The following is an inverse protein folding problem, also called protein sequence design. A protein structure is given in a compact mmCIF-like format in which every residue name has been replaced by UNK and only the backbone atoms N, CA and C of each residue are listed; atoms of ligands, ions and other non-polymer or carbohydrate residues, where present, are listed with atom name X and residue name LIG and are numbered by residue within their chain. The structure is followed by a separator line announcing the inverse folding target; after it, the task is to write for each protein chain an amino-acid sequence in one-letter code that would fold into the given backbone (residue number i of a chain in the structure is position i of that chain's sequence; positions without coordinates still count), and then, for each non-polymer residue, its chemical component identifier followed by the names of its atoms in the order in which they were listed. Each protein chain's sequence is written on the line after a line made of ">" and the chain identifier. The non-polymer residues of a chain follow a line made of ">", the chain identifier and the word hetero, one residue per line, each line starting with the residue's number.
data_IF_967539313963
#
_entry.id   IF_967539313963
#
_cell.length_a   1.000
_cell.length_b   1.000
_cell.length_c   1.000
_cell.angle_alpha   90.00
_cell.angle_beta   90.00
_cell.angle_gamma   90.00
#
_symmetry.space_group_name_H-M   'P 1'
#
loop_
_entity.id
_entity.type
_entity.pdbx_description
1 polymer ?
#
# COMPACT_ATOMS: atom_id res chain seq x y z
N UNK A 1 -20.78 -9.91 2.52
CA UNK A 1 -20.99 -8.28 2.55
C UNK A 1 -21.88 -7.37 1.14
N UNK A 2 -23.06 -8.16 0.91
CA UNK A 2 -24.08 -7.88 -0.40
C UNK A 2 -24.53 -6.26 0.34
N UNK A 3 -24.79 -7.11 1.89
CA UNK A 3 -26.41 -5.84 2.23
C UNK A 3 -25.60 -4.31 2.16
N UNK A 4 -24.45 -3.91 2.68
CA UNK A 4 -23.56 -3.11 2.48
C UNK A 4 -23.74 -1.73 1.37
N UNK A 5 -23.30 -3.13 0.16
CA UNK A 5 -24.38 -2.13 -1.69
C UNK A 5 -25.71 -1.92 -1.51
N UNK A 6 -26.17 -2.86 -1.46
CA UNK A 6 -28.22 -2.62 -1.77
C UNK A 6 -27.94 -1.71 -0.78
N UNK A 7 -27.20 -1.17 0.74
CA UNK A 7 -28.03 -0.02 1.80
C UNK A 7 -27.61 1.21 1.54
N UNK A 8 -26.58 1.09 0.38
CA UNK A 8 -25.88 2.62 0.32
C UNK A 8 -24.71 2.86 0.86
N UNK A 9 -24.27 1.86 2.36
CA UNK A 9 -23.05 2.30 2.82
C UNK A 9 -22.04 2.10 1.97
N UNK A 10 -21.89 1.87 0.56
CA UNK A 10 -21.07 1.47 0.51
C UNK A 10 -21.01 1.82 -1.78
N UNK A 11 -20.62 2.44 -1.92
CA UNK A 11 -20.73 2.78 -3.68
C UNK A 11 -19.89 2.43 -3.77
N UNK A 12 -19.65 2.04 -5.43
CA UNK A 12 -18.53 1.49 -6.19
C UNK A 12 -18.42 2.44 -7.01
N UNK A 13 -17.26 3.01 -6.94
CA UNK A 13 -17.15 3.99 -8.04
C UNK A 13 -15.58 3.62 -9.01
N UNK A 14 -15.77 3.37 -10.57
CA UNK A 14 -14.82 2.88 -11.41
C UNK A 14 -13.98 4.43 -11.04
N UNK A 15 -12.26 3.99 -11.45
CA UNK A 15 -11.62 5.32 -10.75
C UNK A 15 -10.20 5.04 -10.88
N UNK A 16 -9.23 5.68 -12.29
CA UNK A 16 -8.25 5.59 -12.30
C UNK A 16 -7.48 6.56 -11.64
N UNK A 17 -7.00 5.48 -10.67
CA UNK A 17 -5.84 6.50 -8.91
C UNK A 17 -4.75 7.18 -9.28
N UNK A 18 -4.71 7.07 -10.98
CA UNK A 18 -3.24 8.41 -11.27
C UNK A 18 -3.85 9.50 -11.75
N UNK A 19 -5.45 9.66 -11.91
CA UNK A 19 -6.28 11.20 -11.81
C UNK A 19 -6.89 11.46 -11.30
N UNK A 20 -7.32 12.57 -11.52
CA UNK A 20 -7.51 13.87 -9.90
C UNK A 20 -8.89 12.63 -9.45
N UNK A 21 -8.83 13.04 -7.96
CA UNK A 21 -9.65 12.09 -7.01
C UNK A 21 -11.59 12.96 -7.21
N UNK A 22 -11.95 12.13 -8.05
CA UNK A 22 -13.67 12.54 -7.84
C UNK A 22 -14.69 12.90 -6.59
N UNK A 23 -14.18 12.40 -5.92
CA UNK A 23 -14.52 12.77 -4.38
C UNK A 23 -13.42 13.66 -3.75
N UNK A 24 -13.89 14.45 -3.19
CA UNK A 24 -12.82 15.45 -2.89
C UNK A 24 -13.56 16.37 -1.23
N UNK A 25 -12.61 16.46 -0.35
CA UNK A 25 -12.61 16.53 0.66
C UNK A 25 -13.26 15.34 1.73
N UNK A 26 -12.83 14.28 1.64
CA UNK A 26 -13.18 13.39 2.23
C UNK A 26 -12.51 13.31 3.56
N UNK A 27 -13.19 12.94 5.07
CA UNK A 27 -13.01 13.00 6.28
C UNK A 27 -11.47 11.65 5.91
N UNK A 28 -11.91 10.43 5.39
CA UNK A 28 -10.54 9.87 5.46
C UNK A 28 -10.24 8.93 3.86
N UNK A 29 -9.22 9.16 3.66
CA UNK A 29 -8.59 8.56 2.14
C UNK A 29 -7.66 7.14 2.44
N UNK A 30 -8.88 5.58 2.43
CA UNK A 30 -7.79 5.17 2.88
C UNK A 30 -7.60 4.52 1.83
N UNK A 31 -5.97 3.74 1.62
CA UNK A 31 -5.47 3.16 0.73
C UNK A 31 -4.98 1.62 1.58
N UNK A 32 -5.23 0.46 0.60
CA UNK A 32 -4.76 -0.90 1.45
C UNK A 32 -4.62 -1.30 0.21
N UNK A 33 -3.03 -1.97 0.43
CA UNK A 33 -2.07 -2.77 -0.05
C UNK A 33 -2.49 -2.47 -1.75
N UNK A 34 -1.83 -1.26 -1.71
CA UNK A 34 -1.74 -0.45 -3.19
C UNK A 34 -0.59 -0.23 -3.49
N UNK A 35 0.36 0.46 -2.62
CA UNK A 35 1.46 1.14 -2.82
C UNK A 35 2.69 0.28 -3.47
N UNK A 36 2.55 -0.93 -2.79
CA UNK A 36 3.74 -1.77 -3.17
C UNK A 36 3.81 -2.30 -4.37
N UNK A 37 2.29 -2.24 -5.07
CA UNK A 37 2.43 -2.76 -6.63
C UNK A 37 3.63 -1.71 -7.42
N UNK A 38 3.60 -0.62 -7.34
CA UNK A 38 3.92 1.27 -7.90
C UNK A 38 5.25 0.74 -7.52
N UNK A 39 6.48 1.88 -8.40
CA UNK A 39 7.79 2.30 -7.88
C UNK A 39 7.19 3.59 -7.44
N UNK A 40 7.75 4.19 -6.22
CA UNK A 40 7.93 5.55 -5.58
C UNK A 40 7.08 6.66 -6.40
N UNK A 41 7.56 6.79 -7.87
CA UNK A 41 7.40 7.99 -8.87
C UNK A 41 5.92 7.55 -9.34
N UNK A 42 5.73 6.09 -9.43
CA UNK A 42 4.09 6.19 -9.50
C UNK A 42 3.01 6.06 -7.86
N UNK A 43 3.61 6.01 -6.75
CA UNK A 43 3.42 6.18 -5.46
C UNK A 43 3.27 7.57 -5.38
N UNK A 44 4.24 8.45 -5.88
CA UNK A 44 4.36 10.11 -5.75
C UNK A 44 3.01 10.49 -6.36
N UNK A 45 2.65 9.72 -7.70
CA UNK A 45 1.58 10.32 -8.43
C UNK A 45 0.45 10.00 -7.76
N UNK A 46 -0.14 8.73 -7.12
CA UNK A 46 -1.18 8.64 -6.29
C UNK A 46 -1.44 9.17 -5.23
N UNK A 47 -0.05 9.53 -4.27
CA UNK A 47 -0.32 10.15 -3.23
C UNK A 47 -0.48 11.99 -3.05
N UNK A 48 -0.05 12.37 -4.87
CA UNK A 48 -0.39 13.45 -4.89
C UNK A 48 -2.04 14.09 -5.42
N UNK A 49 -2.24 13.08 -5.82
CA UNK A 49 -4.00 13.36 -6.28
C UNK A 49 -4.50 13.19 -5.30
N UNK A 50 -4.50 12.25 -4.31
CA UNK A 50 -5.10 12.06 -2.68
C UNK A 50 -5.07 13.67 -2.35
N UNK A 51 -4.01 14.16 -2.34
CA UNK A 51 -3.35 15.20 -1.33
C UNK A 51 -4.15 16.65 -2.26
N UNK A 52 -4.11 16.34 -3.46
CA UNK A 52 -5.13 17.77 -3.83
C UNK A 52 -6.44 17.45 -3.56
N UNK A 53 -7.22 16.40 -3.20
CA UNK A 53 -8.51 16.23 -2.95
C UNK A 53 -8.65 16.37 -1.86
N UNK A 54 -8.06 16.41 -0.69
CA UNK A 54 -7.79 16.45 0.21
C UNK A 54 -8.25 17.60 1.26
N UNK A 55 -8.55 17.96 2.30
CA UNK A 55 -8.10 19.25 3.06
C UNK A 55 -7.59 19.13 4.10
N UNK A 56 -7.63 20.35 5.48
CA UNK A 56 -6.57 20.29 6.59
C UNK A 56 -7.64 19.42 7.49
N UNK A 57 -8.83 19.17 7.43
CA UNK A 57 -9.20 17.97 8.32
C UNK A 57 -9.51 16.80 7.45
N UNK A 58 -9.03 16.50 6.44
CA UNK A 58 -8.79 14.92 5.81
C UNK A 58 -7.83 14.03 6.72
N UNK A 59 -7.84 12.89 6.67
CA UNK A 59 -6.47 11.86 7.22
C UNK A 59 -6.42 10.84 6.06
N UNK A 60 -5.07 10.60 5.66
CA UNK A 60 -4.46 9.23 5.13
C UNK A 60 -4.49 8.26 5.84
N UNK A 61 -5.08 7.25 5.43
CA UNK A 61 -4.67 5.94 6.26
C UNK A 61 -3.70 4.94 5.02
N UNK A 62 -2.43 4.94 5.14
CA UNK A 62 -2.19 3.49 4.58
C UNK A 62 -2.38 2.54 5.38
N UNK A 63 -2.42 1.20 4.81
CA UNK A 63 -2.77 -0.01 4.64
C UNK A 63 -2.09 -0.74 4.21
N UNK A 64 -0.18 -0.86 5.16
CA UNK A 64 0.63 -1.99 3.79
C UNK A 64 1.73 -2.38 5.15
N UNK A 65 2.29 -3.51 4.33
CA UNK A 65 3.11 -3.83 4.94
C UNK A 65 4.43 -3.63 4.82
N UNK A 66 5.02 -3.21 6.03
CA UNK A 66 6.22 -2.89 6.16
C UNK A 66 7.04 -4.05 6.24
N UNK A 67 8.37 -4.00 5.38
CA UNK A 67 9.25 -4.77 5.53
C UNK A 67 10.32 -4.74 6.35
N UNK A 68 10.71 -5.22 7.43
CA UNK A 68 12.19 -4.96 8.21
C UNK A 68 13.13 -5.31 6.52
N UNK A 69 14.65 -5.05 7.22
CA UNK A 69 15.47 -5.68 6.01
C UNK A 69 16.20 -6.95 7.01
N UNK A 70 16.42 -7.45 5.76
CA UNK A 70 17.32 -9.09 6.95
C UNK A 70 18.76 -8.58 7.30
N UNK A 71 19.10 -7.54 6.40
CA UNK A 71 20.10 -7.40 7.72
C UNK A 71 20.22 -6.15 8.41
N UNK A 72 21.01 -6.02 9.69
CA UNK A 72 20.97 -5.06 10.66
C UNK A 72 21.67 -3.71 9.75
N UNK A 73 20.51 -2.77 9.97
CA UNK A 73 20.78 -1.40 9.75
C UNK A 73 21.22 -0.60 11.09
N UNK A 74 22.37 -0.36 11.16
CA UNK A 74 23.10 0.41 12.31
C UNK A 74 22.31 2.02 12.19
N UNK A 75 21.16 2.32 10.85
CA UNK A 75 21.15 3.21 10.91
C UNK A 75 19.74 3.52 11.24
N UNK A 76 19.14 2.52 11.72
CA UNK A 76 17.35 2.34 11.66
C UNK A 76 17.32 3.37 12.96
N UNK A 77 16.27 3.82 13.03
CA UNK A 77 15.91 4.38 14.10
C UNK A 77 15.06 3.81 15.26
N UNK A 78 15.40 4.22 16.26
CA UNK A 78 14.17 3.16 17.29
C UNK A 78 12.98 3.17 17.16
N UNK A 79 12.29 3.92 16.58
CA UNK A 79 10.61 4.24 15.95
C UNK A 79 10.80 3.29 14.48
N UNK A 80 11.69 2.35 14.27
CA UNK A 80 11.05 1.57 13.17
C UNK A 80 10.65 0.47 13.83
N UNK A 81 10.30 -0.87 12.54
CA UNK A 81 10.43 -2.51 13.14
C UNK A 81 11.26 -2.49 14.04
N UNK A 82 10.76 -3.21 15.30
CA UNK A 82 11.90 -4.15 16.13
C UNK A 82 12.52 -4.95 15.54
N UNK A 83 14.03 -5.13 15.59
CA UNK A 83 14.94 -6.13 14.83
C UNK A 83 15.25 -7.44 15.82
N UNK A 84 14.87 -8.49 14.79
CA UNK A 84 15.48 -9.77 15.93
C UNK A 84 16.15 -9.65 16.11
N UNK A 85 16.82 -10.39 18.00
CA UNK A 85 17.77 -10.63 18.66
C UNK A 85 19.05 -11.35 17.88
N UNK A 86 20.17 -11.14 17.89
CA UNK A 86 21.03 -11.99 17.92
C UNK A 86 20.56 -13.50 18.38
N UNK A 87 21.09 -14.71 17.26
CA UNK A 87 21.74 -14.84 15.90
C UNK A 87 20.91 -14.63 14.90
N UNK A 88 19.31 -14.31 15.10
CA UNK A 88 18.56 -14.24 14.25
C UNK A 88 18.70 -13.51 13.14
N UNK A 89 18.15 -13.15 12.01
CA UNK A 89 18.29 -12.07 10.89
C UNK A 89 17.22 -11.29 11.27
N UNK A 90 17.90 -10.02 10.99
CA UNK A 90 17.23 -8.92 11.73
C UNK A 90 15.82 -8.81 11.24
N UNK A 91 15.36 -9.55 10.29
CA UNK A 91 13.66 -9.31 9.80
C UNK A 91 13.18 -11.02 10.45
N UNK A 92 13.70 -11.44 11.50
CA UNK A 92 13.15 -12.89 11.94
C UNK A 92 12.96 -14.06 11.10
N UNK A 93 13.81 -13.68 9.69
CA UNK A 93 13.90 -14.66 8.87
C UNK A 93 12.34 -15.14 8.56
N UNK A 94 12.21 -16.83 8.65
CA UNK A 94 11.31 -17.40 8.16
C UNK A 94 9.90 -16.99 8.72
N UNK A 95 9.93 -16.12 10.12
CA UNK A 95 9.46 -16.28 10.93
C UNK A 95 8.55 -14.85 10.66
N UNK A 96 9.02 -14.11 9.51
CA UNK A 96 8.56 -13.19 8.59
C UNK A 96 8.08 -13.17 7.41
N UNK A 97 8.04 -14.54 7.04
CA UNK A 97 7.95 -14.91 5.44
C UNK A 97 6.46 -14.37 5.16
N UNK A 98 5.50 -14.12 5.83
CA UNK A 98 4.58 -14.07 5.12
C UNK A 98 3.90 -12.71 4.27
N UNK A 99 4.98 -11.37 5.00
CA UNK A 99 4.95 -9.99 4.39
C UNK A 99 5.65 -10.22 2.65
N UNK A 100 6.63 -11.07 2.85
CA UNK A 100 7.53 -11.17 1.59
C UNK A 100 6.86 -12.25 0.60
N UNK A 101 5.99 -12.77 0.66
CA UNK A 101 5.38 -13.91 0.28
C UNK A 101 3.94 -13.36 -0.88
N UNK A 102 3.27 -12.21 0.27
CA UNK A 102 2.24 -11.31 -0.20
C UNK A 102 3.10 -10.64 -1.54
N UNK A 103 4.43 -10.03 -1.24
CA UNK A 103 4.66 -8.87 -2.30
C UNK A 103 5.47 -9.78 -3.04
N UNK A 104 5.66 -11.12 -3.24
CA UNK A 104 6.52 -12.04 -4.36
C UNK A 104 5.39 -12.00 -5.11
N UNK A 105 4.20 -12.70 -4.40
CA UNK A 105 3.13 -12.96 -5.30
C UNK A 105 2.54 -11.90 -6.11
N UNK A 106 2.43 -10.68 -5.51
CA UNK A 106 1.77 -8.98 -6.31
C UNK A 106 2.82 -9.38 -7.49
N UNK A 107 4.05 -9.31 -7.29
CA UNK A 107 4.86 -8.83 -8.14
C UNK A 107 5.21 -10.13 -9.55
N UNK A 108 4.90 -11.41 -9.26
CA UNK A 108 4.68 -12.31 -10.00
C UNK A 108 3.31 -12.33 -11.03
N UNK A 109 2.30 -11.93 -10.22
CA UNK A 109 0.86 -11.39 -10.78
C UNK A 109 1.08 -9.86 -11.89
N UNK A 110 1.74 -9.02 -11.38
CA UNK A 110 1.94 -7.86 -12.38
C UNK A 110 3.19 -8.39 -13.49
N UNK A 111 3.74 -8.72 -13.44
CA UNK A 111 4.86 -9.15 -14.24
C UNK A 111 4.92 -10.38 -14.85
N UNK A 112 3.69 -11.74 -14.43
CA UNK A 112 4.10 -13.00 -15.49
C UNK A 112 2.96 -12.58 -16.45
N UNK A 113 1.80 -12.16 -15.93
CA UNK A 113 0.36 -12.10 -16.66
C UNK A 113 0.82 -10.97 -17.75
N UNK A 114 0.82 -11.53 -19.06
CA UNK A 114 0.74 -10.39 -20.31
C UNK A 114 0.11 -9.45 -20.22
N UNK A 115 0.33 -8.43 -20.01
CA UNK A 115 -0.48 -7.36 -20.20
C UNK A 115 -1.29 -7.08 -21.34
N UNK A 116 -2.17 -7.77 -21.91
CA UNK A 116 -2.83 -7.43 -23.11
C UNK A 116 -2.53 -5.88 -23.37
N UNK A 117 -2.02 -5.38 -24.06
CA UNK A 117 -1.81 -3.86 -24.76
C UNK A 117 -3.43 -3.58 -25.02
N UNK A 118 -4.08 -3.13 -24.30
CA UNK A 118 -4.97 -2.21 -24.54
C UNK A 118 -4.89 -0.68 -24.69
N UNK A 119 -4.60 -0.37 -26.52
CA UNK A 119 -4.59 0.95 -27.00
C UNK A 119 -5.80 1.55 -26.38
#
# INVERSE_FOLDING_TARGET
>A
MPTAISSGQVTLQAHDFFTPQPQTGAAVYFVKHILHNWSDEYCVKILTQLSVAATPASTLLLLECLLPLAAHDPSASEEGLQEAPAPLLANYGGANDMGYNIDFAVGLLLYCIPQSDTM
#
